data_IF_709525905350
#
_entry.id   IF_709525905350
#
_cell.length_a   1.000
_cell.length_b   1.000
_cell.length_c   1.000
_cell.angle_alpha   90.00
_cell.angle_beta   90.00
_cell.angle_gamma   90.00
#
_symmetry.space_group_name_H-M   'P 1'
#
loop_
_entity.id
_entity.type
_entity.pdbx_description
1 polymer ?
#
# COMPACT_ATOMS: atom_id res chain seq x y z
N UNK A 1 -5.08 -2.82 16.60
CA UNK A 1 -5.59 -2.05 15.69
C UNK A 1 -4.72 -1.06 15.41
N UNK A 2 -4.48 -0.82 14.12
CA UNK A 2 -3.97 -0.16 13.81
C UNK A 2 -4.67 1.63 13.49
N UNK A 3 -3.67 2.53 14.00
CA UNK A 3 -4.26 3.90 13.64
C UNK A 3 -3.52 4.02 12.41
N UNK A 4 -4.37 5.39 11.65
CA UNK A 4 -4.04 5.68 10.17
C UNK A 4 -3.28 7.63 10.65
N UNK A 5 -2.59 7.47 9.94
CA UNK A 5 -1.91 8.80 10.31
C UNK A 5 -2.09 9.82 8.99
N UNK A 6 -2.46 11.08 8.82
CA UNK A 6 -2.13 11.49 8.05
C UNK A 6 -0.97 12.62 7.48
N UNK A 7 -0.02 11.98 6.43
CA UNK A 7 1.08 13.57 6.07
C UNK A 7 0.87 13.61 4.44
N UNK A 8 1.32 15.37 4.88
CA UNK A 8 1.56 15.50 3.47
C UNK A 8 2.47 16.07 3.11
N UNK A 9 3.16 15.14 1.94
CA UNK A 9 4.47 15.21 1.01
C UNK A 9 3.80 16.04 -0.13
N UNK A 10 5.43 16.87 -0.29
CA UNK A 10 5.36 17.43 -2.01
C UNK A 10 6.33 16.89 -3.10
N UNK A 11 5.75 16.40 -3.80
CA UNK A 11 6.49 15.51 -5.19
C UNK A 11 6.69 16.21 -6.29
N UNK A 12 7.69 15.49 -6.97
CA UNK A 12 7.59 16.60 -8.56
C UNK A 12 6.72 16.21 -9.26
N UNK A 13 5.77 17.71 -10.08
CA UNK A 13 4.30 16.75 -10.70
C UNK A 13 4.89 15.93 -11.45
N UNK A 14 5.97 15.68 -12.56
CA UNK A 14 6.32 14.34 -13.11
C UNK A 14 5.51 13.36 -12.55
N UNK A 15 6.15 13.00 -11.46
CA UNK A 15 6.14 11.83 -10.45
C UNK A 15 4.46 11.71 -10.30
N UNK A 16 3.79 12.53 -9.86
CA UNK A 16 2.31 12.74 -9.16
C UNK A 16 1.52 12.53 -10.93
N UNK A 17 2.21 12.95 -11.96
CA UNK A 17 1.13 12.47 -13.49
C UNK A 17 1.51 11.16 -12.86
N UNK A 18 2.91 10.33 -13.16
CA UNK A 18 2.58 9.02 -13.74
C UNK A 18 2.02 8.35 -12.12
N UNK A 19 1.78 8.29 -10.94
CA UNK A 19 1.17 7.98 -9.85
C UNK A 19 -0.57 7.93 -11.06
N UNK A 20 -0.69 9.07 -11.16
CA UNK A 20 -2.69 8.98 -11.75
C UNK A 20 -2.47 8.55 -12.84
N UNK A 21 -1.38 8.48 -13.57
CA UNK A 21 -1.72 7.61 -14.93
C UNK A 21 -1.82 5.86 -14.65
N UNK A 22 -1.02 5.78 -13.74
CA UNK A 22 -0.99 4.09 -13.05
C UNK A 22 -1.98 4.12 -12.38
N UNK A 23 -2.66 4.75 -11.96
CA UNK A 23 -4.16 4.68 -11.03
C UNK A 23 -5.47 4.49 -11.61
N UNK A 24 -5.35 5.22 -12.97
CA UNK A 24 -6.04 5.34 -13.88
C UNK A 24 -6.09 3.91 -14.87
N UNK A 25 -5.26 3.53 -14.92
CA UNK A 25 -5.19 1.73 -15.56
C UNK A 25 -5.33 0.65 -14.71
N UNK A 26 -4.88 1.12 -13.38
CA UNK A 26 -5.31 -0.38 -12.56
C UNK A 26 -6.53 0.16 -11.42
N UNK A 27 -7.37 0.14 -11.87
CA UNK A 27 -8.24 0.98 -10.93
C UNK A 27 -9.17 0.12 -9.90
N UNK A 28 -8.31 -1.03 -9.37
CA UNK A 28 -8.01 -1.84 -8.02
C UNK A 28 -7.31 -1.42 -7.11
N UNK A 29 -6.31 -0.46 -8.10
CA UNK A 29 -5.30 0.41 -6.84
C UNK A 29 -5.65 1.79 -6.59
N UNK A 30 -5.55 2.30 -4.87
CA UNK A 30 -6.07 3.36 -4.48
C UNK A 30 -4.65 4.17 -4.41
N UNK A 31 -4.19 5.20 -4.09
CA UNK A 31 -3.45 6.17 -3.64
C UNK A 31 -2.67 5.99 -2.93
N UNK A 32 -3.67 5.57 -1.87
CA UNK A 32 -3.39 5.47 -0.22
C UNK A 32 -2.61 3.98 -0.42
N UNK A 33 -3.38 2.72 -1.13
CA UNK A 33 -2.45 1.54 -1.09
C UNK A 33 -1.33 1.52 -1.99
N UNK A 34 -1.06 2.20 -2.68
CA UNK A 34 0.31 2.33 -3.93
C UNK A 34 1.07 3.16 -2.88
N UNK A 35 1.02 4.23 -2.58
CA UNK A 35 1.92 5.02 -1.52
C UNK A 35 2.40 3.80 -0.34
N UNK A 36 1.76 3.08 0.31
CA UNK A 36 1.97 2.05 1.61
C UNK A 36 2.70 1.18 1.04
N UNK A 37 2.60 0.24 0.13
CA UNK A 37 3.36 -0.46 -0.96
C UNK A 37 4.53 -0.14 -1.40
N UNK A 38 4.41 0.57 -1.37
CA UNK A 38 5.99 1.62 -2.09
C UNK A 38 6.75 1.66 -1.01
N UNK A 39 6.25 2.86 0.09
CA UNK A 39 7.06 2.82 0.99
C UNK A 39 7.30 2.02 1.80
N UNK A 40 6.29 1.20 2.07
CA UNK A 40 6.74 -0.18 2.90
C UNK A 40 7.94 -1.02 2.29
N UNK A 41 8.14 -1.01 0.78
CA UNK A 41 8.84 -1.84 0.01
C UNK A 41 10.17 -1.11 0.05
N UNK A 42 10.35 0.15 -0.07
CA UNK A 42 11.77 1.11 0.13
C UNK A 42 12.40 0.64 1.40
N UNK A 43 11.16 1.07 2.53
CA UNK A 43 12.52 0.43 3.59
C UNK A 43 13.22 -0.68 3.94
N UNK A 44 12.29 -1.90 3.40
CA UNK A 44 12.38 -3.64 3.18
C UNK A 44 13.68 -3.37 2.78
N UNK A 45 14.19 -2.75 1.53
CA UNK A 45 15.22 -2.96 1.02
C UNK A 45 16.00 -2.10 1.57
N UNK A 46 15.77 -1.00 2.18
CA UNK A 46 16.75 -0.72 3.56
C UNK A 46 17.14 -0.73 4.52
N UNK A 47 16.94 -2.05 4.72
CA UNK A 47 16.99 -2.71 6.07
C UNK A 47 16.27 -2.94 6.99
N UNK A 48 15.04 -1.98 6.72
CA UNK A 48 13.54 -2.07 8.20
C UNK A 48 13.40 -3.87 7.90
N UNK A 49 13.37 -4.45 8.95
CA UNK A 49 12.95 -5.61 8.78
C UNK A 49 11.99 -6.13 9.43
N UNK A 50 11.38 -4.88 10.16
CA UNK A 50 10.08 -5.24 11.06
C UNK A 50 9.09 -6.00 10.31
N UNK A 51 8.28 -6.67 11.65
CA UNK A 51 7.44 -7.43 10.55
C UNK A 51 6.27 -6.63 10.27
N UNK A 52 6.35 -5.91 10.84
CA UNK A 52 4.89 -4.71 10.77
C UNK A 52 4.39 -4.05 9.52
N UNK A 53 6.43 -3.21 8.59
CA UNK A 53 6.49 -3.24 7.57
C UNK A 53 5.84 -4.49 6.48
N UNK A 54 6.66 -5.03 6.77
CA UNK A 54 6.48 -6.30 5.71
C UNK A 54 5.09 -6.82 5.69
N UNK A 55 4.08 -7.25 6.89
CA UNK A 55 2.67 -7.06 6.88
C UNK A 55 2.30 -6.27 5.68
N UNK A 56 2.50 -4.97 6.10
CA UNK A 56 1.86 -3.90 5.32
C UNK A 56 2.03 -4.07 3.74
N UNK A 57 3.21 -4.16 3.37
CA UNK A 57 3.50 -4.35 2.02
C UNK A 57 2.98 -5.56 1.45
N UNK A 58 2.86 -6.72 1.87
CA UNK A 58 2.01 -7.72 1.72
C UNK A 58 0.68 -7.35 1.66
N UNK A 59 0.22 -6.79 2.39
CA UNK A 59 -1.77 -6.16 2.49
C UNK A 59 -1.69 -5.32 1.44
N UNK A 60 -0.91 -4.52 0.91
CA UNK A 60 -1.04 -3.40 0.09
C UNK A 60 -1.11 -4.33 -1.79
N UNK A 61 -0.04 -5.46 -1.80
CA UNK A 61 0.24 -6.09 -2.61
C UNK A 61 -1.30 -6.67 -2.93
N UNK A 62 -1.84 -7.46 -2.25
CA UNK A 62 -2.93 -8.42 -2.15
C UNK A 62 -4.38 -7.43 -2.01
N UNK A 63 -4.44 -6.64 -1.91
CA UNK A 63 -5.27 -6.02 -1.42
C UNK A 63 -6.62 -6.40 -0.83
N UNK A 64 -5.35 -6.38 0.84
CA UNK A 64 -6.34 -7.33 1.79
C UNK A 64 -7.45 -6.39 1.91
N UNK A 65 -8.39 -6.97 2.10
CA UNK A 65 -9.88 -6.53 2.60
C UNK A 65 -10.04 -6.25 4.23
N UNK A 66 -10.03 -5.48 5.15
CA UNK A 66 -10.32 -5.66 6.22
C UNK A 66 -11.79 -6.67 6.03
N UNK A 67 -11.37 -8.06 6.90
CA UNK A 67 -12.43 -8.79 7.05
C UNK A 67 -12.87 -9.79 5.72
N UNK A 68 -12.71 -9.86 5.18
CA UNK A 68 -12.58 -10.68 4.37
C UNK A 68 -11.84 -11.76 3.78
N UNK A 69 -11.47 -11.71 4.52
CA UNK A 69 -10.83 -12.57 4.72
C UNK A 69 -10.68 -13.34 4.75
N UNK A 70 -11.05 -13.70 4.77
CA UNK A 70 -11.52 -14.15 4.75
C UNK A 70 -11.44 -14.93 4.32
N UNK A 71 -11.36 -14.92 4.41
CA UNK A 71 -11.76 -15.61 4.23
C UNK A 71 -11.28 -15.58 3.80
N UNK A 72 -11.55 -15.90 3.33
CA UNK A 72 -11.34 -16.57 2.91
C UNK A 72 -11.60 -17.12 3.32
N UNK A 73 -11.43 -17.48 3.13
CA UNK A 73 -11.56 -17.75 3.27
C UNK A 73 -12.00 -18.50 3.37
N UNK A 74 -12.34 -18.25 3.27
CA UNK A 74 -12.60 -18.61 3.58
C UNK A 74 -12.93 -19.39 3.97
N UNK A 75 -13.05 -19.01 3.51
CA UNK A 75 -13.60 -19.23 4.24
C UNK A 75 -13.76 -19.07 4.23
N UNK A 76 -13.95 -18.91 3.83
CA UNK A 76 -14.36 -18.55 4.56
C UNK A 76 -14.49 -18.97 4.43
#
# INVERSE_FOLDING_TARGET
MQQSVSLSVEIPEELHLSVQNYLDVHSEWSQDRLFCAAISLFLMQNGVTKRQVSRIYLDSLFGQQPGNSKAMIRSN
#
